data_IF_430844690048
#
_entry.id   IF_430844690048
#
_cell.length_a   1.000
_cell.length_b   1.000
_cell.length_c   1.000
_cell.angle_alpha   90.00
_cell.angle_beta   90.00
_cell.angle_gamma   90.00
#
_symmetry.space_group_name_H-M   'P 1'
#
loop_
_entity.id
_entity.type
_entity.pdbx_description
1 polymer ?
#
# COMPACT_ATOMS: atom_id res chain seq x y z
N UNK A 1 -0.16 7.25 -20.64
CA UNK A 1 -0.33 6.40 -19.52
C UNK A 1 -0.53 7.27 -18.62
N UNK A 2 -1.73 6.61 -17.62
CA UNK A 2 -2.13 7.03 -16.51
C UNK A 2 -1.19 6.52 -15.34
N UNK A 3 -0.96 7.03 -14.24
CA UNK A 3 -0.14 6.29 -12.92
C UNK A 3 -0.92 6.63 -11.66
N UNK A 4 -1.22 5.71 -10.81
CA UNK A 4 -0.99 6.39 -9.47
C UNK A 4 0.12 5.77 -8.50
N UNK A 5 0.65 6.77 -8.19
CA UNK A 5 1.85 6.38 -7.41
C UNK A 5 1.09 6.16 -5.53
N UNK A 6 1.61 4.72 -5.27
CA UNK A 6 1.37 4.34 -3.82
C UNK A 6 2.14 4.07 -3.26
N UNK A 7 2.40 4.52 -1.65
CA UNK A 7 3.47 4.69 -0.97
C UNK A 7 3.28 3.50 0.25
N UNK A 8 4.17 2.20 -0.07
CA UNK A 8 4.03 1.42 1.11
C UNK A 8 5.33 0.91 1.80
N UNK A 9 4.75 0.65 3.25
CA UNK A 9 5.98 0.02 4.13
C UNK A 9 6.82 -0.76 3.29
N UNK A 10 8.12 -1.02 3.72
CA UNK A 10 8.97 -2.16 2.96
C UNK A 10 8.55 -3.80 3.14
N UNK A 11 8.41 -3.69 4.86
CA UNK A 11 8.00 -5.03 5.57
C UNK A 11 6.91 -5.52 5.14
N UNK A 12 5.82 -4.82 6.00
CA UNK A 12 4.10 -5.27 5.70
C UNK A 12 3.48 -4.91 4.75
N UNK A 13 3.76 -4.11 3.64
CA UNK A 13 3.14 -3.55 2.48
C UNK A 13 2.22 -2.37 2.97
N UNK A 14 1.98 -2.21 3.69
CA UNK A 14 0.92 -1.44 4.41
C UNK A 14 0.58 -0.31 4.03
N UNK A 15 -0.20 0.19 3.44
CA UNK A 15 -0.77 1.62 3.05
C UNK A 15 -0.07 2.62 3.74
N UNK A 16 0.89 3.55 3.30
CA UNK A 16 1.39 4.75 4.07
C UNK A 16 0.39 5.75 3.37
N UNK A 17 0.51 5.90 1.76
CA UNK A 17 -0.20 7.38 1.54
C UNK A 17 -0.56 6.57 -0.09
N UNK A 18 -1.75 7.25 -0.53
CA UNK A 18 -2.18 6.79 -2.30
C UNK A 18 -2.15 8.15 -2.72
N UNK A 19 -1.09 8.39 -3.70
CA UNK A 19 -1.36 9.75 -4.27
C UNK A 19 -2.87 9.52 -5.44
N UNK A 20 -2.99 11.08 -5.90
CA UNK A 20 -4.20 11.18 -6.95
C UNK A 20 -3.42 10.33 -8.23
N UNK A 21 -4.29 10.47 -9.19
CA UNK A 21 -3.80 9.51 -10.40
C UNK A 21 -3.27 10.66 -11.32
N UNK A 22 -2.22 10.58 -11.99
CA UNK A 22 -1.59 11.63 -13.12
C UNK A 22 -2.37 11.05 -14.28
N UNK A 23 -3.35 11.71 -14.67
CA UNK A 23 -4.51 11.61 -15.79
C UNK A 23 -3.44 11.92 -17.19
N UNK A 24 -3.76 11.05 -17.94
CA UNK A 24 -3.13 11.52 -19.49
C UNK A 24 -4.85 11.95 -20.09
N UNK A 25 -4.00 12.17 -21.28
CA UNK A 25 -5.09 12.60 -22.14
C UNK A 25 -6.26 11.45 -22.69
N UNK A 26 -6.10 10.21 -22.65
CA UNK A 26 -6.77 8.97 -22.08
C UNK A 26 -7.90 8.46 -21.16
N UNK A 27 -7.50 9.77 -20.09
CA UNK A 27 -8.10 8.97 -18.68
C UNK A 27 -9.52 9.19 -19.02
N UNK A 28 -10.22 8.43 -18.80
CA UNK A 28 -11.57 8.45 -18.48
C UNK A 28 -12.07 7.51 -19.84
N UNK A 29 -11.41 7.29 -20.64
CA UNK A 29 -11.80 6.42 -22.27
C UNK A 29 -12.36 4.93 -21.74
N UNK A 30 -12.85 4.80 -22.32
CA UNK A 30 -13.44 3.14 -22.55
C UNK A 30 -12.23 2.19 -23.20
N UNK A 31 -12.22 1.23 -22.06
CA UNK A 31 -10.52 0.69 -22.00
C UNK A 31 -8.80 1.20 -21.60
N UNK A 32 -9.19 1.98 -21.45
CA UNK A 32 -8.52 2.62 -20.52
C UNK A 32 -7.77 1.94 -19.15
N UNK A 33 -6.44 1.45 -18.62
CA UNK A 33 -6.03 1.33 -17.75
C UNK A 33 -5.24 2.32 -16.82
N UNK A 34 -5.57 2.29 -15.33
CA UNK A 34 -4.42 3.09 -14.60
C UNK A 34 -3.12 1.99 -14.22
N UNK A 35 -2.16 2.43 -14.37
CA UNK A 35 -1.02 1.59 -13.49
C UNK A 35 -1.05 1.84 -11.99
N UNK A 36 -0.72 1.08 -11.45
CA UNK A 36 -0.10 1.50 -9.97
C UNK A 36 1.08 1.16 -10.13
N UNK A 37 2.04 2.43 -9.62
CA UNK A 37 3.33 2.65 -9.00
C UNK A 37 3.78 2.29 -7.76
N UNK A 38 3.79 1.22 -7.25
CA UNK A 38 4.51 1.19 -5.91
C UNK A 38 6.10 1.81 -5.36
N UNK A 39 6.09 2.38 -4.19
CA UNK A 39 7.10 2.93 -3.27
C UNK A 39 7.32 2.74 -2.41
N UNK A 40 8.54 2.53 -1.63
CA UNK A 40 8.39 1.90 -0.61
C UNK A 40 9.07 2.59 0.04
N UNK A 41 8.71 3.59 1.07
CA UNK A 41 9.16 4.63 1.84
C UNK A 41 9.60 4.76 3.27
N UNK A 42 9.50 3.71 4.34
CA UNK A 42 9.60 3.34 5.23
C UNK A 42 9.81 1.58 5.65
N UNK A 43 9.87 1.01 6.84
CA UNK A 43 9.98 -0.29 7.44
C UNK A 43 8.75 -0.93 7.77
N UNK A 44 8.40 -0.21 8.62
CA UNK A 44 7.26 -1.22 9.04
C UNK A 44 5.88 0.11 9.37
N UNK A 45 4.91 -0.01 9.31
CA UNK A 45 3.57 0.72 9.60
C UNK A 45 3.78 0.83 11.34
N UNK A 46 3.19 1.64 12.17
CA UNK A 46 2.77 2.04 13.81
C UNK A 46 2.33 0.50 14.21
N UNK A 47 1.45 -0.34 13.11
CA UNK A 47 0.76 -2.15 13.67
C UNK A 47 1.71 -2.69 13.83
N UNK A 48 2.77 -2.93 12.67
CA UNK A 48 3.23 -3.74 12.65
C UNK A 48 4.88 -3.45 13.39
N UNK A 49 5.11 -2.15 13.44
CA UNK A 49 6.41 -1.74 14.36
C UNK A 49 6.53 -2.19 15.36
N UNK A 50 6.95 -3.54 16.18
CA UNK A 50 7.11 -4.51 16.53
C UNK A 50 7.87 -3.27 18.63
N UNK A 51 6.72 -3.16 19.03
CA UNK A 51 6.72 -2.54 20.17
C UNK A 51 7.57 -3.72 21.31
N UNK A 52 8.71 -3.41 20.98
CA UNK A 52 9.07 -4.50 22.31
C UNK A 52 9.00 -4.18 23.65
N UNK A 53 7.66 -5.20 23.63
CA UNK A 53 6.90 -5.24 25.09
C UNK A 53 6.49 -6.63 25.13
N UNK A 54 7.26 -7.71 25.21
CA UNK A 54 6.79 -9.01 25.48
C UNK A 54 5.81 -9.78 25.87
N UNK A 55 4.68 -9.50 24.47
CA UNK A 55 3.63 -10.29 23.71
C UNK A 55 3.66 -10.80 22.73
N UNK A 56 3.49 -12.58 22.71
CA UNK A 56 3.21 -13.44 21.81
C UNK A 56 2.38 -12.68 20.63
N UNK A 57 2.96 -12.73 18.84
CA UNK A 57 2.16 -12.88 18.63
C UNK A 57 0.96 -13.68 18.39
N UNK A 58 -0.39 -13.09 18.56
CA UNK A 58 -1.65 -14.04 18.40
C UNK A 58 -1.67 -13.93 17.26
N UNK A 59 -1.35 -15.64 16.52
CA UNK A 59 -1.86 -15.98 15.23
C UNK A 59 -3.48 -15.58 14.84
N UNK A 60 -4.21 -14.88 14.21
CA UNK A 60 -5.32 -14.60 14.00
C UNK A 60 -5.55 -16.00 13.36
N UNK A 61 -6.04 -16.89 13.96
CA UNK A 61 -7.31 -17.71 13.39
C UNK A 61 -8.42 -17.09 12.37
N UNK A 62 -8.40 -17.71 11.23
CA UNK A 62 -9.46 -17.27 10.49
C UNK A 62 -10.63 -18.76 10.53
N UNK A 63 -11.48 -17.99 11.07
CA UNK A 63 -12.80 -18.62 11.23
C UNK A 63 -13.78 -18.50 10.21
N UNK A 64 -14.04 -19.40 9.38
CA UNK A 64 -15.00 -19.60 8.47
C UNK A 64 -15.33 -21.25 8.11
#
# INVERSE_FOLDING_TARGET
MCYQVVERYSVCGCLYFQHAIDPCQAYGQRGHTVQEKTVLVGYACDKHSARRNGGRPAAGHKGY
#
